data_IF_338238506926
#
_entry.id   IF_338238506926
#
_cell.length_a   1.000
_cell.length_b   1.000
_cell.length_c   1.000
_cell.angle_alpha   90.00
_cell.angle_beta   90.00
_cell.angle_gamma   90.00
#
_symmetry.space_group_name_H-M   'P 1'
#
loop_
_entity.id
_entity.type
_entity.pdbx_description
1 polymer ?
#
# COMPACT_ATOMS: atom_id res chain seq x y z
N UNK A 1 14.25 -13.16 -59.30
CA UNK A 1 12.94 -13.25 -58.60
C UNK A 1 13.27 -13.14 -56.97
N UNK A 2 13.85 -12.03 -56.68
CA UNK A 2 13.65 -11.80 -55.23
C UNK A 2 12.74 -11.85 -54.26
N UNK A 3 12.19 -12.76 -53.80
CA UNK A 3 10.95 -12.86 -52.88
C UNK A 3 11.51 -12.12 -51.84
N UNK A 4 10.61 -10.72 -51.55
CA UNK A 4 10.49 -9.86 -50.38
C UNK A 4 10.19 -10.57 -49.32
N UNK A 5 10.78 -10.89 -48.38
CA UNK A 5 10.23 -11.66 -47.38
C UNK A 5 10.12 -10.80 -46.14
N UNK A 6 8.26 -10.29 -46.12
CA UNK A 6 8.04 -9.45 -45.28
C UNK A 6 7.91 -9.71 -43.84
N UNK A 7 9.45 -9.33 -42.63
CA UNK A 7 9.04 -10.18 -41.72
C UNK A 7 8.39 -8.70 -40.75
N UNK A 8 7.17 -9.12 -40.83
CA UNK A 8 5.89 -8.22 -39.75
C UNK A 8 6.77 -8.49 -38.58
N UNK A 9 7.26 -7.79 -38.03
CA UNK A 9 7.89 -7.68 -36.37
C UNK A 9 6.29 -7.24 -35.75
N UNK A 10 5.53 -8.08 -35.27
CA UNK A 10 4.82 -7.82 -34.02
C UNK A 10 5.54 -7.32 -32.95
N UNK A 11 5.50 -6.12 -32.93
CA UNK A 11 6.16 -5.48 -31.46
C UNK A 11 4.93 -5.97 -30.12
N UNK A 12 4.57 -7.12 -29.75
CA UNK A 12 3.81 -6.81 -28.81
C UNK A 12 3.63 -5.98 -28.10
N UNK A 13 2.47 -5.16 -27.65
CA UNK A 13 2.71 -4.15 -26.56
C UNK A 13 2.60 -4.95 -25.22
N UNK A 14 4.00 -4.96 -24.77
CA UNK A 14 3.55 -5.45 -23.36
C UNK A 14 2.53 -4.50 -22.42
N UNK A 15 1.61 -4.82 -22.26
CA UNK A 15 0.52 -4.30 -21.38
C UNK A 15 1.37 -4.24 -19.81
N UNK A 16 1.87 -3.60 -19.83
CA UNK A 16 2.30 -2.97 -18.41
C UNK A 16 1.32 -2.52 -17.86
N UNK A 17 0.40 -3.92 -16.38
CA UNK A 17 -0.34 -3.84 -16.17
C UNK A 17 -0.39 -2.32 -15.13
N UNK A 18 -0.96 -1.18 -15.49
CA UNK A 18 -0.98 0.04 -14.87
C UNK A 18 -2.65 0.07 -13.97
N UNK A 19 -2.07 -0.91 -12.84
CA UNK A 19 -3.59 -1.08 -12.13
C UNK A 19 -3.77 0.39 -11.70
N UNK A 20 -5.20 0.51 -12.00
CA UNK A 20 -5.69 1.78 -10.90
C UNK A 20 -6.25 1.42 -9.63
N UNK A 21 -5.84 2.69 -8.78
CA UNK A 21 -5.83 2.10 -7.42
C UNK A 21 -7.72 2.35 -6.96
N UNK A 22 -8.20 1.54 -6.59
CA UNK A 22 -9.66 1.92 -5.70
C UNK A 22 -9.88 2.65 -5.06
N UNK A 23 -11.02 3.34 -5.59
CA UNK A 23 -11.72 4.54 -4.38
C UNK A 23 -11.54 4.30 -3.30
N UNK A 24 -11.70 2.90 -2.96
CA UNK A 24 -12.15 2.23 -1.36
C UNK A 24 -10.84 2.03 -0.95
N UNK A 25 -9.82 1.37 -1.66
CA UNK A 25 -8.43 1.55 -1.20
C UNK A 25 -7.67 3.09 -0.78
N UNK A 26 -8.22 3.94 -2.06
CA UNK A 26 -7.51 4.95 -1.69
C UNK A 26 -8.50 6.02 0.16
N UNK A 27 -9.65 5.50 0.27
CA UNK A 27 -10.09 6.25 1.32
C UNK A 27 -9.79 5.75 2.74
N UNK A 28 -9.75 4.31 2.19
CA UNK A 28 -8.80 3.32 3.75
C UNK A 28 -7.61 3.87 3.85
N UNK A 29 -6.79 4.02 3.30
CA UNK A 29 -5.42 4.58 2.91
C UNK A 29 -5.08 5.45 3.64
N UNK A 30 -5.86 6.66 3.19
CA UNK A 30 -6.19 8.07 4.03
C UNK A 30 -6.20 8.39 5.36
N UNK A 31 -7.95 7.75 5.81
CA UNK A 31 -7.84 7.38 6.87
C UNK A 31 -7.08 6.68 7.67
N UNK A 32 -6.09 5.80 7.61
CA UNK A 32 -4.97 5.10 8.03
C UNK A 32 -4.18 6.27 8.76
N UNK A 33 -3.38 6.84 7.13
CA UNK A 33 -2.91 7.72 7.80
C UNK A 33 -2.91 8.94 8.70
N UNK A 34 -4.43 9.21 8.57
CA UNK A 34 -4.80 10.39 9.32
C UNK A 34 -4.72 10.11 10.33
N UNK A 35 -5.24 8.84 11.19
CA UNK A 35 -4.98 7.98 12.16
C UNK A 35 -3.53 8.16 13.00
N UNK A 36 -3.15 7.36 12.36
CA UNK A 36 -1.30 7.20 12.59
C UNK A 36 -0.48 8.43 12.75
N UNK A 37 -0.80 9.52 12.38
CA UNK A 37 -0.33 10.85 12.23
C UNK A 37 -0.71 11.79 13.69
N UNK A 38 -2.08 11.35 13.67
CA UNK A 38 -2.42 11.54 14.89
C UNK A 38 -2.87 10.94 15.98
N UNK A 39 -1.97 9.90 15.87
CA UNK A 39 -1.38 8.86 16.82
C UNK A 39 -2.52 8.25 17.83
N UNK A 40 -3.76 8.61 17.08
CA UNK A 40 -4.95 7.12 17.17
C UNK A 40 -5.34 6.30 16.98
N UNK A 41 -3.96 5.40 17.82
CA UNK A 41 -4.07 4.06 17.09
C UNK A 41 -5.03 2.85 17.33
N UNK A 42 -6.13 3.42 18.19
CA UNK A 42 -7.40 2.43 18.68
C UNK A 42 -8.47 2.77 17.39
N UNK A 43 -7.82 3.88 16.60
CA UNK A 43 -9.31 3.60 15.75
C UNK A 43 -7.84 3.27 14.56
N UNK A 44 -7.18 3.09 14.34
CA UNK A 44 -6.36 1.72 13.67
C UNK A 44 -6.72 0.50 13.84
N UNK A 45 -6.43 0.15 14.99
CA UNK A 45 -7.29 -1.05 15.81
C UNK A 45 -8.54 -1.66 15.29
N UNK A 46 -9.23 -0.21 15.42
CA UNK A 46 -11.20 -0.47 14.83
C UNK A 46 -11.15 -0.98 13.17
N UNK A 47 -10.30 -0.68 12.06
CA UNK A 47 -10.11 -0.54 10.94
C UNK A 47 -9.30 -2.40 10.95
N UNK A 48 -9.42 -2.66 11.71
CA UNK A 48 -8.98 -4.16 11.35
C UNK A 48 -10.05 -5.15 11.21
N UNK A 49 -10.03 -6.21 10.43
CA UNK A 49 -10.84 -7.44 10.60
C UNK A 49 -10.93 -8.01 11.75
N UNK A 50 -11.76 -9.17 12.35
CA UNK A 50 -11.79 -9.91 13.62
C UNK A 50 -10.44 -10.81 13.53
N UNK A 51 -10.22 -11.31 12.82
CA UNK A 51 -9.21 -12.13 13.14
C UNK A 51 -7.96 -11.29 13.15
N UNK A 52 -7.61 -10.36 12.58
CA UNK A 52 -6.23 -9.62 12.62
C UNK A 52 -6.25 -8.81 14.12
N UNK A 53 -7.55 -8.47 14.69
CA UNK A 53 -8.03 -7.86 16.13
C UNK A 53 -7.60 -9.02 16.99
N UNK A 54 -7.73 -10.11 16.44
CA UNK A 54 -7.82 -11.24 17.68
C UNK A 54 -5.64 -11.68 17.85
N UNK A 55 -5.08 -11.52 16.40
CA UNK A 55 -3.34 -11.77 16.60
C UNK A 55 -2.97 -10.69 16.96
N UNK A 56 -3.56 -9.09 16.59
CA UNK A 56 -2.70 -8.65 17.18
C UNK A 56 -3.53 -7.12 17.86
N UNK A 57 -3.38 -7.79 19.07
CA UNK A 57 -4.63 -6.82 20.10
C UNK A 57 -4.31 -5.81 20.37
N UNK A 58 -5.27 -4.68 20.71
CA UNK A 58 -4.88 -3.30 21.08
C UNK A 58 -4.07 -2.72 21.66
N UNK A 59 -3.19 -3.44 22.57
CA UNK A 59 -2.01 -3.03 23.17
C UNK A 59 -0.48 -3.46 22.51
N UNK A 60 -0.57 -4.17 21.47
CA UNK A 60 0.48 -5.08 20.73
C UNK A 60 0.53 -3.45 19.65
N UNK A 61 -0.84 -3.31 19.02
CA UNK A 61 -0.86 -2.69 18.07
C UNK A 61 -0.58 -1.29 18.51
N UNK A 62 -0.64 -0.53 19.72
CA UNK A 62 -0.47 0.49 19.98
C UNK A 62 1.37 0.77 20.19
N UNK A 63 1.62 -0.95 20.44
CA UNK A 63 3.45 -0.83 20.69
C UNK A 63 4.06 -0.64 19.53
N UNK A 64 3.16 -1.24 18.54
CA UNK A 64 3.91 -1.70 17.56
C UNK A 64 3.74 0.12 16.76
N UNK A 65 2.83 0.54 16.70
CA UNK A 65 2.54 1.74 15.98
C UNK A 65 3.48 3.30 16.45
N UNK A 66 3.62 3.34 18.12
CA UNK A 66 4.22 3.93 19.02
C UNK A 66 5.92 3.90 18.57
N UNK A 67 6.48 2.54 17.80
CA UNK A 67 7.35 1.82 17.94
C UNK A 67 7.85 2.35 16.69
N UNK A 68 6.99 2.71 15.74
CA UNK A 68 7.58 2.82 14.12
C UNK A 68 7.09 4.31 14.27
N UNK A 69 6.41 4.70 14.98
CA UNK A 69 6.50 6.44 15.10
C UNK A 69 7.65 7.18 15.63
N UNK A 70 7.86 6.12 16.63
CA UNK A 70 9.66 6.80 17.26
C UNK A 70 10.31 6.84 16.08
N UNK A 71 10.89 5.28 15.88
CA UNK A 71 11.46 5.11 14.79
C UNK A 71 11.37 6.25 13.23
N UNK A 72 10.53 6.27 12.27
CA UNK A 72 10.17 6.99 11.56
C UNK A 72 9.69 7.95 11.22
N UNK A 73 9.22 8.54 12.02
CA UNK A 73 8.21 9.54 12.35
C UNK A 73 6.94 9.41 11.79
N UNK A 74 6.35 10.87 11.35
CA UNK A 74 4.53 10.87 10.66
C UNK A 74 5.21 10.62 9.43
N UNK A 75 4.15 9.86 8.47
CA UNK A 75 4.05 9.78 7.12
C UNK A 75 3.87 11.43 6.14
N UNK A 76 4.84 11.25 5.21
CA UNK A 76 4.62 12.67 4.64
C UNK A 76 3.85 12.49 3.26
N UNK A 77 4.10 10.85 2.65
CA UNK A 77 3.35 11.18 1.30
C UNK A 77 3.33 9.62 1.23
N UNK A 78 1.94 9.09 0.58
CA UNK A 78 1.87 7.97 0.10
C UNK A 78 1.61 7.68 -1.81
N UNK A 79 2.18 6.91 -2.41
CA UNK A 79 1.78 6.56 -3.43
C UNK A 79 1.32 4.98 -3.67
N UNK A 80 0.18 4.56 -4.36
CA UNK A 80 -0.40 3.29 -4.56
C UNK A 80 1.04 2.43 -5.41
N UNK A 81 1.31 1.83 -5.08
CA UNK A 81 2.47 1.17 -6.35
C UNK A 81 1.56 -0.19 -7.38
N UNK A 82 0.80 -1.13 -6.13
CA UNK A 82 0.04 -2.05 -7.26
C UNK A 82 -0.75 -2.53 -6.09
N UNK A 83 -1.88 -3.66 -6.50
CA UNK A 83 -2.48 -4.72 -5.88
C UNK A 83 -1.06 -6.01 -5.84
N UNK A 84 -1.01 -6.36 -4.57
CA UNK A 84 -0.03 -7.74 -4.52
C UNK A 84 -1.14 -8.73 -4.29
N UNK A 85 -0.82 -9.49 -5.06
CA UNK A 85 -1.61 -10.63 -5.14
C UNK A 85 -3.37 -10.62 -5.88
N UNK A 86 -2.98 -9.95 -6.13
CA UNK A 86 -4.82 -9.38 -6.30
C UNK A 86 -5.67 -8.81 -5.49
N UNK A 87 -5.25 -8.56 -4.12
CA UNK A 87 -5.56 -9.08 -2.82
C UNK A 87 -5.46 -7.49 -1.89
N UNK A 88 -4.15 -7.04 -1.45
CA UNK A 88 -4.33 -5.73 -1.09
C UNK A 88 -3.39 -4.83 -2.08
N UNK A 89 -3.95 -3.62 -1.70
CA UNK A 89 -3.10 -2.16 -1.74
C UNK A 89 -1.76 -2.38 -1.50
N UNK A 90 -0.73 -2.31 -2.26
CA UNK A 90 0.35 -2.07 -1.84
C UNK A 90 1.02 -0.23 -2.20
N UNK A 91 1.57 0.40 -1.44
CA UNK A 91 1.79 1.54 -1.56
C UNK A 91 3.33 1.80 -0.98
N UNK A 92 3.82 2.77 -1.64
CA UNK A 92 5.03 3.04 -1.24
C UNK A 92 4.79 4.67 -0.32
N UNK A 93 5.21 4.22 0.67
CA UNK A 93 4.88 5.49 2.08
C UNK A 93 6.31 6.21 3.04
N UNK A 94 6.41 7.16 2.62
CA UNK A 94 7.81 8.24 2.88
C UNK A 94 6.89 8.34 4.16
N UNK A 95 7.90 8.26 5.34
CA UNK A 95 7.83 8.85 6.33
C UNK A 95 8.54 9.63 6.75
N UNK A 96 8.59 10.82 7.74
CA UNK A 96 10.10 11.57 8.00
C UNK A 96 11.29 10.82 8.04
N UNK A 97 11.73 9.89 8.42
CA UNK A 97 12.85 9.59 8.53
C UNK A 97 12.95 7.98 7.92
N UNK A 98 12.06 7.40 7.18
CA UNK A 98 12.18 5.99 6.22
C UNK A 98 11.42 5.76 5.16
N UNK A 99 11.42 5.04 4.30
CA UNK A 99 10.61 4.51 3.33
C UNK A 99 10.09 3.21 3.36
N UNK A 100 8.75 2.55 3.58
CA UNK A 100 8.15 1.60 3.79
C UNK A 100 7.04 0.86 2.43
N UNK A 101 6.74 -0.28 2.65
CA UNK A 101 5.89 -0.67 1.91
C UNK A 101 4.69 -0.62 2.68
N UNK A 102 3.73 -0.21 2.53
CA UNK A 102 2.79 -0.21 3.69
C UNK A 102 1.28 -1.11 2.88
N UNK A 103 0.78 -2.24 3.44
CA UNK A 103 -0.10 -2.84 2.96
C UNK A 103 -1.63 -3.13 3.09
N UNK A 104 -2.73 -2.93 2.85
CA UNK A 104 -3.92 -2.44 3.12
C UNK A 104 -4.60 -3.14 2.36
N UNK A 105 -6.05 -4.33 3.11
CA UNK A 105 -6.86 -5.03 2.19
C UNK A 105 -8.10 -3.99 2.51
#
# INVERSE_FOLDING_TARGET
MKKLILIILIISPFFGFCQTEKETSKKISAEFEKNYNSEEYQEIFEMFSDEMKTALPIEQTTDFFKGLNNQAGKITSREFIQYENGTYASYKTTFERAIFALNIS
#
